data_IF_324536218870
#
_entry.id   IF_324536218870
#
_cell.length_a   1.000
_cell.length_b   1.000
_cell.length_c   1.000
_cell.angle_alpha   90.00
_cell.angle_beta   90.00
_cell.angle_gamma   90.00
#
_symmetry.space_group_name_H-M   'P 1'
#
loop_
_entity.id
_entity.type
_entity.pdbx_description
1 polymer ?
#
# COMPACT_ATOMS: atom_id res chain seq x y z
N UNK A 1 -14.78 -17.31 -28.32
CA UNK A 1 -13.94 -16.12 -28.54
C UNK A 1 -14.38 -14.91 -27.89
N UNK A 2 -13.95 -14.53 -27.39
CA UNK A 2 -14.74 -13.40 -25.89
C UNK A 2 -14.02 -12.17 -26.58
N UNK A 3 -14.98 -10.86 -27.51
CA UNK A 3 -14.58 -9.37 -27.55
C UNK A 3 -13.98 -9.08 -26.27
N UNK A 4 -12.97 -8.47 -27.15
CA UNK A 4 -11.97 -7.64 -25.89
C UNK A 4 -12.48 -6.51 -25.84
N UNK A 5 -13.15 -5.77 -24.97
CA UNK A 5 -13.82 -4.90 -24.88
C UNK A 5 -12.83 -3.61 -24.56
N UNK A 6 -12.68 -2.79 -26.01
CA UNK A 6 -12.54 -1.20 -25.81
C UNK A 6 -12.37 -0.49 -24.56
N UNK A 7 -11.85 -0.67 -23.61
CA UNK A 7 -11.32 0.28 -21.93
C UNK A 7 -10.29 0.56 -22.21
N UNK A 8 -9.95 1.85 -23.42
CA UNK A 8 -9.10 3.14 -23.01
C UNK A 8 -8.98 4.46 -23.29
N UNK A 9 -9.83 4.64 -22.84
CA UNK A 9 -10.18 6.39 -23.32
C UNK A 9 -11.36 7.32 -22.35
N UNK A 10 -10.89 7.48 -20.50
CA UNK A 10 -10.32 8.83 -20.60
C UNK A 10 -10.10 8.62 -19.16
N UNK A 11 -9.42 7.98 -18.17
CA UNK A 11 -8.87 7.66 -17.17
C UNK A 11 -7.97 8.52 -16.75
N UNK A 12 -8.36 10.18 -16.05
CA UNK A 12 -7.38 10.63 -15.25
C UNK A 12 -7.28 10.47 -13.87
N UNK A 13 -5.74 10.75 -13.07
CA UNK A 13 -5.60 10.99 -11.84
C UNK A 13 -5.51 12.12 -11.12
N UNK A 14 -5.32 12.68 -9.89
CA UNK A 14 -5.07 13.84 -9.21
C UNK A 14 -3.70 14.14 -9.77
N UNK A 15 -2.73 15.32 -10.42
CA UNK A 15 -1.74 15.29 -10.66
C UNK A 15 -0.65 15.44 -9.54
N UNK A 16 -1.64 15.10 -7.98
CA UNK A 16 -0.90 15.90 -6.35
C UNK A 16 -0.41 14.12 -6.39
N UNK A 17 -1.05 13.00 -6.92
CA UNK A 17 -0.20 11.82 -6.60
C UNK A 17 0.93 11.59 -7.64
N UNK A 18 1.57 12.40 -8.59
CA UNK A 18 2.23 11.87 -9.19
C UNK A 18 3.10 12.84 -8.75
N UNK A 19 3.14 14.05 -8.33
CA UNK A 19 3.96 15.01 -7.91
C UNK A 19 4.69 14.18 -5.98
N UNK A 20 3.57 13.36 -5.48
CA UNK A 20 4.01 12.64 -4.16
C UNK A 20 5.16 11.19 -4.45
N UNK A 21 4.56 10.58 -6.13
CA UNK A 21 5.59 9.99 -6.18
C UNK A 21 7.36 10.33 -6.98
N UNK A 22 7.00 11.29 -7.73
CA UNK A 22 8.12 12.06 -8.05
C UNK A 22 8.88 12.51 -6.77
N UNK A 23 8.31 13.41 -5.70
CA UNK A 23 9.21 13.61 -4.32
C UNK A 23 9.38 12.42 -3.71
N UNK A 24 8.94 11.71 -3.87
CA UNK A 24 9.67 10.15 -3.19
C UNK A 24 10.65 9.87 -4.01
N UNK A 25 10.63 9.92 -4.97
CA UNK A 25 11.90 9.45 -6.05
C UNK A 25 12.92 9.84 -5.42
N UNK A 26 12.96 11.40 -5.95
CA UNK A 26 13.85 12.29 -5.47
C UNK A 26 14.36 12.38 -3.88
N UNK A 27 13.79 11.99 -2.74
CA UNK A 27 14.32 11.81 -1.84
C UNK A 27 15.04 10.56 -1.61
N UNK A 28 14.91 9.42 -2.69
CA UNK A 28 15.94 8.39 -2.57
C UNK A 28 16.88 8.51 -3.44
N UNK A 29 16.98 9.62 -3.66
CA UNK A 29 17.95 10.44 -4.83
C UNK A 29 18.32 9.66 -6.48
N UNK A 30 16.85 9.61 -6.80
CA UNK A 30 16.69 9.20 -8.52
C UNK A 30 16.88 10.09 -9.53
N UNK A 31 17.37 10.25 -10.36
CA UNK A 31 17.37 10.92 -11.27
C UNK A 31 15.70 11.76 -12.04
N UNK A 32 15.21 12.47 -11.22
CA UNK A 32 14.34 12.30 -12.21
C UNK A 32 13.88 13.43 -13.61
N UNK A 33 14.80 14.04 -13.78
CA UNK A 33 14.98 14.34 -15.76
C UNK A 33 14.74 12.79 -16.60
N UNK A 34 15.86 12.01 -15.99
CA UNK A 34 15.23 10.82 -16.85
C UNK A 34 13.96 9.84 -16.41
N UNK A 35 13.48 9.99 -15.44
CA UNK A 35 12.52 9.47 -14.89
C UNK A 35 11.17 10.28 -15.96
N UNK A 36 11.34 11.61 -15.85
CA UNK A 36 10.11 12.50 -16.60
C UNK A 36 9.80 11.84 -18.30
N UNK A 37 11.52 12.09 -18.83
CA UNK A 37 11.51 11.39 -20.08
C UNK A 37 10.87 10.40 -20.33
N UNK A 38 11.38 9.24 -19.31
CA UNK A 38 11.02 8.09 -19.42
C UNK A 38 8.93 7.45 -19.29
N UNK A 39 8.85 8.00 -19.07
CA UNK A 39 7.58 7.97 -18.10
C UNK A 39 6.77 9.06 -19.37
N UNK A 40 7.16 9.65 -20.10
CA UNK A 40 6.52 10.61 -20.98
C UNK A 40 5.40 11.39 -20.51
N UNK A 41 5.56 11.93 -19.28
CA UNK A 41 4.78 12.97 -18.71
C UNK A 41 4.30 14.21 -19.96
N UNK A 42 2.99 14.54 -20.00
CA UNK A 42 2.60 15.91 -20.75
C UNK A 42 2.94 16.85 -20.47
N UNK A 43 3.23 17.18 -18.89
CA UNK A 43 4.38 18.29 -18.41
C UNK A 43 4.95 17.76 -17.24
N UNK A 44 5.89 18.81 -16.79
CA UNK A 44 6.53 18.27 -15.57
C UNK A 44 5.88 19.20 -14.50
N UNK A 45 5.06 17.93 -13.39
CA UNK A 45 4.28 18.45 -12.67
C UNK A 45 4.77 19.11 -11.75
N UNK A 46 6.13 18.95 -11.26
CA UNK A 46 6.98 19.25 -10.06
C UNK A 46 7.35 21.14 -10.90
N UNK A 47 7.26 21.79 -11.79
CA UNK A 47 7.12 22.52 -12.61
C UNK A 47 6.47 24.23 -11.91
N UNK A 48 6.87 24.82 -11.33
CA UNK A 48 6.00 26.01 -10.78
C UNK A 48 4.60 26.25 -11.84
N UNK A 49 4.96 26.35 -13.23
CA UNK A 49 3.90 26.87 -14.15
C UNK A 49 2.99 25.94 -14.48
N UNK A 50 3.02 24.72 -14.05
CA UNK A 50 2.09 23.68 -13.82
C UNK A 50 1.20 23.31 -12.96
N UNK A 51 1.50 24.43 -11.99
CA UNK A 51 0.70 24.16 -10.40
C UNK A 51 -1.14 23.87 -10.40
N UNK A 52 -1.36 24.63 -11.57
CA UNK A 52 -2.87 24.64 -12.22
C UNK A 52 -3.40 23.74 -12.85
N UNK A 53 -2.48 22.78 -12.89
CA UNK A 53 -2.94 21.53 -13.64
C UNK A 53 -3.07 20.05 -12.41
N UNK A 54 -4.59 20.10 -12.92
CA UNK A 54 -4.77 19.20 -11.62
C UNK A 54 -5.16 17.91 -12.42
N UNK A 55 -4.79 17.55 -13.49
CA UNK A 55 -5.02 16.16 -13.68
C UNK A 55 -4.12 15.72 -14.75
N UNK A 56 -3.89 14.41 -14.57
CA UNK A 56 -2.74 13.84 -16.12
C UNK A 56 -3.57 12.38 -16.39
N UNK A 57 -3.31 12.15 -17.68
CA UNK A 57 -3.65 10.71 -18.04
C UNK A 57 -3.16 9.63 -16.86
N UNK A 58 -4.07 8.28 -16.57
CA UNK A 58 -3.88 7.24 -15.44
C UNK A 58 -2.89 6.38 -16.47
N UNK A 59 -2.87 6.26 -17.67
CA UNK A 59 -1.81 5.81 -18.03
C UNK A 59 -0.29 6.21 -17.81
N UNK A 60 0.18 7.67 -17.81
CA UNK A 60 1.25 8.21 -17.36
C UNK A 60 2.03 8.04 -16.10
N UNK A 61 0.84 8.32 -14.89
CA UNK A 61 1.02 7.69 -13.77
C UNK A 61 1.24 6.19 -13.53
N UNK A 62 0.72 5.33 -14.69
CA UNK A 62 1.01 3.98 -14.25
C UNK A 62 2.25 3.41 -14.72
N UNK A 63 2.49 4.29 -15.66
CA UNK A 63 3.90 3.88 -16.58
C UNK A 63 5.10 4.11 -14.82
N UNK A 64 4.72 5.34 -14.47
CA UNK A 64 5.65 6.14 -13.18
C UNK A 64 5.40 5.27 -12.35
N UNK A 65 3.91 4.58 -11.77
CA UNK A 65 4.17 3.91 -10.86
C UNK A 65 5.11 2.48 -11.19
N UNK A 66 5.17 1.90 -12.07
CA UNK A 66 5.75 0.68 -12.46
C UNK A 66 7.09 1.20 -12.42
N UNK A 67 7.80 2.21 -13.30
CA UNK A 67 9.39 2.87 -12.99
C UNK A 67 9.46 2.84 -11.75
N UNK A 68 9.01 3.46 -10.46
CA UNK A 68 9.45 3.43 -9.45
C UNK A 68 8.96 2.40 -8.47
N UNK A 69 8.35 1.41 -8.64
CA UNK A 69 8.52 0.11 -8.62
C UNK A 69 10.05 -0.64 -8.81
N UNK A 70 10.20 -0.57 -10.36
CA UNK A 70 11.62 -1.09 -11.04
C UNK A 70 12.73 -0.24 -9.91
N UNK A 71 12.71 0.68 -9.57
CA UNK A 71 14.02 1.30 -9.32
C UNK A 71 14.30 1.02 -7.99
N UNK A 72 13.15 1.19 -7.35
CA UNK A 72 12.93 1.43 -5.36
C UNK A 72 13.16 -0.55 -5.07
N UNK A 73 12.79 -1.47 -6.20
CA UNK A 73 12.51 -2.68 -5.79
C UNK A 73 11.84 -2.54 -4.73
N UNK A 74 11.02 -1.79 -4.22
CA UNK A 74 10.24 -1.98 -2.53
C UNK A 74 8.36 -1.64 -3.15
N UNK A 75 8.01 -2.80 -3.30
CA UNK A 75 6.71 -2.86 -3.11
C UNK A 75 6.01 -2.49 -2.02
N UNK A 76 6.51 -1.76 -1.10
CA UNK A 76 5.64 -0.59 -0.27
C UNK A 76 6.27 0.36 -0.34
N UNK A 77 7.03 1.02 -0.95
CA UNK A 77 7.59 2.53 -1.64
C UNK A 77 8.01 2.97 -0.63
N UNK A 78 8.65 1.86 0.70
CA UNK A 78 9.62 2.82 2.04
C UNK A 78 8.36 3.35 2.70
N UNK A 79 6.97 2.96 2.99
CA UNK A 79 5.97 3.77 3.75
C UNK A 79 5.89 2.69 4.75
N UNK A 80 6.96 1.20 4.40
CA UNK A 80 6.66 0.62 5.54
C UNK A 80 8.47 0.70 6.41
N UNK A 81 7.97 0.97 7.70
CA UNK A 81 9.14 1.07 8.86
C UNK A 81 10.40 0.29 8.76
N UNK A 82 9.64 -0.84 8.69
CA UNK A 82 10.55 -2.28 8.72
C UNK A 82 11.02 -2.97 7.50
N UNK A 83 11.70 -2.16 6.30
CA UNK A 83 12.35 -2.09 5.02
C UNK A 83 11.77 -2.59 4.12
N UNK A 84 12.72 -2.80 2.87
CA UNK A 84 12.55 -3.40 1.63
C UNK A 84 11.09 -4.64 1.77
N UNK A 85 10.25 -4.34 1.40
CA UNK A 85 9.33 -5.35 0.57
C UNK A 85 9.44 -5.87 -0.95
N UNK A 86 9.87 -6.77 -1.24
CA UNK A 86 10.59 -7.76 -2.07
C UNK A 86 9.35 -7.54 -3.36
N UNK A 87 9.85 -7.00 -4.80
CA UNK A 87 8.40 -7.35 -5.83
C UNK A 87 8.01 -8.74 -5.71
N UNK A 88 6.53 -8.55 -6.04
CA UNK A 88 5.67 -10.01 -6.00
C UNK A 88 5.34 -10.47 -4.38
N UNK A 89 6.15 -9.35 -3.52
CA UNK A 89 5.40 -10.07 -2.22
C UNK A 89 3.98 -9.93 -1.82
N UNK A 90 3.26 -8.67 -2.57
CA UNK A 90 1.90 -8.72 -2.46
C UNK A 90 0.90 -9.80 -3.41
N UNK A 91 1.77 -9.95 -4.36
CA UNK A 91 0.97 -11.26 -5.53
C UNK A 91 1.04 -12.74 -4.66
N UNK A 92 2.20 -12.75 -3.84
CA UNK A 92 2.39 -14.08 -3.09
C UNK A 92 1.51 -13.99 -2.11
N UNK A 93 1.04 -13.27 -1.02
CA UNK A 93 -0.18 -12.50 -0.37
C UNK A 93 -1.39 -12.93 -0.62
N UNK A 94 -2.00 -12.31 -1.73
CA UNK A 94 -3.02 -12.43 -2.49
C UNK A 94 -3.41 -14.10 -2.87
N UNK A 95 -2.33 -14.67 -3.06
CA UNK A 95 -2.56 -16.27 -3.68
C UNK A 95 -2.74 -17.05 -2.24
N UNK A 96 -2.10 -16.67 -1.06
CA UNK A 96 -2.52 -17.24 0.17
C UNK A 96 -3.77 -16.89 0.54
N UNK A 97 -4.36 -15.41 0.04
CA UNK A 97 -5.88 -15.03 0.62
C UNK A 97 -6.69 -15.68 -0.37
N UNK A 98 -6.93 -15.76 -1.42
CA UNK A 98 -8.10 -15.96 -2.48
C UNK A 98 -8.76 -17.21 -1.68
N UNK A 99 -8.39 -17.84 -1.43
CA UNK A 99 -8.72 -19.61 -0.92
C UNK A 99 -9.42 -19.68 0.60
N UNK A 100 -9.24 -18.33 1.22
CA UNK A 100 -9.82 -18.17 2.43
C UNK A 100 -11.72 -18.29 2.30
N UNK A 101 -12.15 -18.73 3.50
CA UNK A 101 -13.20 -19.08 3.79
C UNK A 101 -14.21 -17.67 3.95
N UNK A 102 -13.80 -16.70 4.59
CA UNK A 102 -14.31 -15.53 4.64
C UNK A 102 -13.64 -14.49 5.57
N UNK A 103 -13.79 -13.34 5.24
CA UNK A 103 -12.74 -11.96 5.56
C UNK A 103 -12.22 -12.46 7.19
N UNK A 104 -12.45 -12.95 8.11
CA UNK A 104 -11.74 -13.05 9.12
C UNK A 104 -10.41 -13.58 8.77
N UNK A 105 -10.37 -15.01 8.18
CA UNK A 105 -9.92 -16.03 7.77
C UNK A 105 -8.23 -15.27 7.09
N UNK A 106 -9.06 -14.31 5.69
CA UNK A 106 -7.80 -13.88 5.41
C UNK A 106 -7.46 -12.77 5.71
N UNK A 107 -7.97 -11.74 6.63
CA UNK A 107 -7.11 -11.24 7.46
C UNK A 107 -6.34 -11.34 8.39
N UNK A 108 -6.52 -12.83 9.22
CA UNK A 108 -5.63 -12.94 9.94
C UNK A 108 -4.56 -13.77 8.80
N UNK A 109 -4.63 -14.55 8.12
CA UNK A 109 -3.29 -15.13 7.30
C UNK A 109 -2.55 -14.28 6.71
N UNK A 110 -3.17 -13.12 6.23
CA UNK A 110 -2.55 -11.77 5.80
C UNK A 110 -1.27 -11.20 6.71
N UNK A 111 -2.08 -11.08 8.39
CA UNK A 111 -1.13 -10.63 9.32
C UNK A 111 0.41 -11.64 9.76
N UNK A 112 -0.15 -13.13 9.42
CA UNK A 112 0.64 -14.30 9.59
C UNK A 112 1.65 -14.13 8.36
N UNK A 113 1.40 -13.69 7.50
CA UNK A 113 2.10 -13.83 6.42
C UNK A 113 3.23 -12.17 6.59
N UNK A 114 2.86 -10.99 6.33
CA UNK A 114 3.44 -10.10 7.48
C UNK A 114 4.62 -10.13 8.22
N UNK A 115 4.36 -10.93 9.30
CA UNK A 115 4.91 -11.18 10.87
C UNK A 115 5.97 -12.18 10.22
N UNK A 116 5.92 -13.48 9.13
CA UNK A 116 7.16 -13.83 8.34
C UNK A 116 8.13 -13.27 8.14
N UNK A 117 7.48 -12.33 6.94
CA UNK A 117 8.08 -11.12 6.22
C UNK A 117 9.45 -10.54 7.14
N UNK A 118 8.57 -9.93 8.43
CA UNK A 118 9.51 -9.03 9.31
C UNK A 118 10.24 -9.93 10.01
N UNK A 119 10.53 -11.39 10.57
CA UNK A 119 11.15 -11.85 11.00
C UNK A 119 12.40 -12.13 10.24
N UNK A 120 12.23 -12.82 8.73
CA UNK A 120 13.58 -12.99 8.08
C UNK A 120 14.36 -11.99 7.76
N UNK A 121 13.85 -10.55 7.87
CA UNK A 121 15.00 -8.94 7.75
C UNK A 121 15.69 -9.13 9.03
N UNK A 122 15.35 -8.94 9.77
CA UNK A 122 16.11 -8.44 10.91
C UNK A 122 15.97 -9.55 12.06
N UNK A 123 16.68 -10.88 11.91
CA UNK A 123 16.96 -12.02 13.21
C UNK A 123 17.06 -11.49 14.35
N UNK A 124 17.53 -10.43 15.13
CA UNK A 124 17.48 -9.80 15.89
C UNK A 124 16.48 -8.95 16.20
N UNK A 125 15.82 -8.82 15.78
CA UNK A 125 14.52 -7.97 15.80
C UNK A 125 13.60 -8.82 16.50
N UNK A 126 13.71 -9.13 17.49
CA UNK A 126 12.86 -9.49 18.80
C UNK A 126 10.96 -9.28 18.21
N UNK A 127 10.97 -10.63 17.17
CA UNK A 127 9.58 -10.02 16.49
C UNK A 127 8.96 -10.21 17.48
N UNK A 128 7.82 -9.64 18.30
CA UNK A 128 6.97 -9.73 18.97
C UNK A 128 6.40 -10.77 18.16
N UNK A 129 6.88 -11.85 17.94
CA UNK A 129 5.97 -13.18 18.52
C UNK A 129 5.92 -12.80 19.72
N UNK A 130 5.21 -11.88 20.25
CA UNK A 130 3.78 -11.65 21.24
C UNK A 130 3.17 -13.40 20.90
N UNK A 131 3.55 -14.25 21.06
CA UNK A 131 3.11 -15.68 20.96
C UNK A 131 1.51 -15.31 21.17
N UNK A 132 0.73 -15.50 19.80
CA UNK A 132 -0.45 -15.45 19.07
C UNK A 132 -1.20 -16.63 19.77
N UNK A 133 -1.56 -16.57 21.49
CA UNK A 133 -2.52 -17.00 22.12
C UNK A 133 -3.72 -17.01 21.93
N UNK A 134 -4.18 -16.79 21.09
CA UNK A 134 -5.81 -16.77 20.28
C UNK A 134 -5.67 -17.65 19.33
N UNK A 135 -6.86 -19.22 20.14
CA UNK A 135 -7.34 -19.88 19.05
C UNK A 135 -6.99 -19.79 17.81
N UNK A 136 -7.39 -18.73 16.77
CA UNK A 136 -7.78 -18.08 15.74
C UNK A 136 -6.60 -16.76 15.89
N UNK A 137 -5.54 -16.29 16.02
CA UNK A 137 -4.84 -15.29 16.56
C UNK A 137 -5.02 -13.91 14.74
N UNK A 138 -4.59 -13.05 15.75
CA UNK A 138 -4.53 -11.45 15.11
C UNK A 138 -4.73 -11.35 13.70
N UNK A 139 -5.55 -10.24 13.44
CA UNK A 139 -5.66 -8.70 13.63
C UNK A 139 -6.90 -8.89 14.27
N UNK A 140 -8.00 -9.45 13.89
CA UNK A 140 -9.07 -9.86 13.97
C UNK A 140 -9.67 -9.98 15.84
N UNK A 141 -9.91 -9.50 16.23
CA UNK A 141 -10.89 -9.30 17.70
C UNK A 141 -12.35 -9.69 17.86
N UNK A 142 -13.09 -10.98 18.12
CA UNK A 142 -14.32 -10.76 18.31
C UNK A 142 -14.79 -10.14 19.74
N UNK A 143 -15.09 -9.05 20.01
CA UNK A 143 -15.51 -8.14 20.93
C UNK A 143 -16.74 -9.42 21.45
N UNK A 144 -16.89 -10.47 22.34
CA UNK A 144 -18.44 -11.38 22.81
C UNK A 144 -19.32 -10.37 23.01
N UNK A 145 -20.30 -10.21 22.59
CA UNK A 145 -21.49 -9.43 23.30
C UNK A 145 -22.10 -7.94 22.27
N UNK A 146 -21.14 -7.86 21.17
CA UNK A 146 -21.47 -6.70 20.70
C UNK A 146 -21.75 -7.42 19.13
N UNK A 147 -22.83 -6.95 18.46
CA UNK A 147 -23.08 -7.22 17.16
C UNK A 147 -22.43 -6.88 15.95
N UNK A 148 -21.49 -6.06 15.95
CA UNK A 148 -20.63 -5.69 15.14
C UNK A 148 -19.01 -6.66 15.40
N UNK A 149 -18.84 -7.15 14.58
CA UNK A 149 -17.00 -7.23 14.87
C UNK A 149 -15.57 -6.32 14.53
N UNK A 150 -15.32 -6.50 14.74
CA UNK A 150 -14.07 -5.36 14.80
C UNK A 150 -12.28 -5.95 14.45
N UNK A 151 -12.13 -5.50 13.82
CA UNK A 151 -10.91 -5.79 13.12
C UNK A 151 -9.82 -4.81 13.37
N UNK A 152 -8.90 -4.96 14.02
CA UNK A 152 -7.60 -3.89 14.46
C UNK A 152 -6.43 -4.28 13.96
N UNK A 153 -6.11 -3.58 12.81
CA UNK A 153 -4.31 -3.55 12.59
C UNK A 153 -3.54 -2.92 12.70
N UNK A 154 -2.62 -3.26 13.18
CA UNK A 154 -1.49 -2.35 13.90
C UNK A 154 -0.30 -2.36 12.70
N UNK A 155 -0.45 -1.09 12.58
CA UNK A 155 1.23 -0.80 11.55
C UNK A 155 1.73 -0.58 12.85
N UNK A 156 2.96 -1.92 12.53
CA UNK A 156 4.40 -1.88 13.25
C UNK A 156 5.67 -1.10 12.59
N UNK A 157 5.00 0.25 12.49
CA UNK A 157 6.07 1.53 12.20
C UNK A 157 6.28 1.86 14.07
N UNK A 158 7.60 2.27 13.92
CA UNK A 158 8.30 2.19 15.01
C UNK A 158 7.90 3.49 15.41
N UNK A 159 7.67 3.71 17.15
CA UNK A 159 7.22 4.98 17.51
C UNK A 159 7.86 6.05 17.66
N UNK A 160 9.26 5.30 17.69
CA UNK A 160 10.02 6.17 17.16
C UNK A 160 10.42 6.73 15.95
N UNK A 161 10.08 5.89 14.84
CA UNK A 161 10.25 6.31 13.20
C UNK A 161 8.90 7.13 13.09
N UNK A 162 7.80 7.12 13.56
CA UNK A 162 6.66 7.99 13.48
C UNK A 162 7.05 9.53 13.93
N UNK A 163 7.57 9.59 15.13
CA UNK A 163 7.98 10.86 15.89
C UNK A 163 8.81 11.94 14.87
N UNK A 164 9.79 10.99 14.64
CA UNK A 164 10.87 11.35 13.67
C UNK A 164 10.38 11.30 12.42
N UNK A 165 9.36 10.66 11.71
CA UNK A 165 9.07 11.15 9.94
C UNK A 165 8.24 12.41 9.47
N UNK A 166 7.64 12.69 10.79
CA UNK A 166 6.64 13.94 11.05
C UNK A 166 5.15 13.43 10.41
N UNK A 167 4.56 14.57 9.57
CA UNK A 167 3.22 14.40 8.65
C UNK A 167 3.38 13.22 7.57
N UNK A 168 4.48 12.77 7.26
CA UNK A 168 4.45 12.22 5.86
C UNK A 168 4.10 10.48 6.29
N UNK A 169 4.63 10.61 7.59
CA UNK A 169 4.60 8.93 8.17
C UNK A 169 3.08 8.69 8.09
N UNK A 170 2.30 9.41 8.98
CA UNK A 170 0.89 9.61 9.23
C UNK A 170 0.52 9.47 7.38
N UNK A 171 0.58 10.06 7.16
CA UNK A 171 -0.13 10.00 5.00
C UNK A 171 0.53 8.46 4.78
N UNK A 172 1.56 8.25 4.78
CA UNK A 172 1.89 6.73 4.69
C UNK A 172 1.34 5.31 5.39
N UNK A 173 1.00 5.42 6.51
CA UNK A 173 -0.19 4.75 7.08
C UNK A 173 -1.29 5.02 6.66
N UNK A 174 -2.10 5.89 6.49
CA UNK A 174 -3.38 6.43 6.30
C UNK A 174 -3.82 6.07 4.54
N UNK A 175 -2.98 5.56 4.15
CA UNK A 175 -2.98 5.76 2.28
C UNK A 175 -2.63 3.48 2.58
N UNK A 176 -1.82 3.42 3.20
CA UNK A 176 -1.87 1.88 3.64
C UNK A 176 -3.02 1.14 4.33
N UNK A 177 -3.73 1.96 5.17
CA UNK A 177 -4.82 1.52 5.79
C UNK A 177 -6.22 1.75 4.71
N UNK A 178 -6.21 2.59 3.70
CA UNK A 178 -6.98 2.89 2.69
C UNK A 178 -6.69 1.48 1.42
N UNK A 179 -5.82 1.09 1.23
CA UNK A 179 -5.45 0.26 0.12
C UNK A 179 -6.08 -1.03 0.93
N UNK A 180 -6.07 -1.33 2.36
CA UNK A 180 -6.20 -2.79 2.85
C UNK A 180 -7.44 -2.67 2.87
N UNK A 181 -8.27 -1.40 3.45
CA UNK A 181 -9.78 -1.28 3.01
C UNK A 181 -10.21 -1.57 2.15
N UNK A 182 -9.95 -0.88 0.58
CA UNK A 182 -10.22 -1.47 -0.44
C UNK A 182 -9.93 -2.77 -0.87
N UNK A 183 -8.37 -3.44 -0.87
CA UNK A 183 -8.79 -4.74 -0.47
C UNK A 183 -9.71 -5.76 0.17
N UNK A 184 -9.82 -5.46 1.37
CA UNK A 184 -10.42 -6.60 2.25
C UNK A 184 -12.30 -6.21 1.46
N UNK A 185 -12.81 -4.90 0.79
CA UNK A 185 -13.83 -4.86 0.56
C UNK A 185 -14.21 -5.57 -1.00
N UNK A 186 -12.90 -5.62 -1.40
CA UNK A 186 -12.48 -6.52 -2.80
C UNK A 186 -12.60 -8.52 -2.80
N UNK A 187 -12.13 -8.55 -1.71
CA UNK A 187 -12.12 -9.57 -1.78
C UNK A 187 -13.30 -10.32 -1.38
N UNK A 188 -14.58 -9.28 -0.70
CA UNK A 188 -15.86 -9.86 -0.18
C UNK A 188 -16.68 -9.46 -0.95
N UNK A 189 -16.25 -9.04 -2.59
CA UNK A 189 -17.27 -7.99 -3.39
C UNK A 189 -18.40 -7.16 -3.03
N UNK A 190 -17.91 -6.66 -1.36
CA UNK A 190 -19.20 -5.94 -0.33
C UNK A 190 -18.32 -4.49 -0.36
N UNK A 191 -18.38 -3.57 -0.20
CA UNK A 191 -17.60 -2.46 -0.22
C UNK A 191 -18.36 -2.21 1.52
N UNK A 192 -16.72 -2.18 2.51
CA UNK A 192 -16.96 -2.36 3.97
C UNK A 192 -17.19 -0.30 4.17
N UNK A 193 -18.18 -0.24 4.79
CA UNK A 193 -18.63 0.90 5.59
C UNK A 193 -17.22 1.73 5.90
N UNK A 194 -16.98 2.93 5.92
CA UNK A 194 -15.81 3.82 7.08
C UNK A 194 -16.58 4.83 7.41
N UNK A 195 -16.17 4.70 8.66
CA UNK A 195 -16.95 5.47 9.78
C UNK A 195 -16.17 6.82 9.98
N UNK A 196 -15.15 6.50 9.88
CA UNK A 196 -13.83 8.07 10.35
C UNK A 196 -12.87 7.50 9.72
N UNK A 197 -11.38 8.23 9.90
CA UNK A 197 -10.31 8.06 9.58
C UNK A 197 -9.35 8.84 9.92
#
# INVERSE_FOLDING_TARGET
>A
MREAGSFASDSHVPTRFVRSLLSYLDSQGCDLPAIIEAVELPFDPLDPINEDKTEIPAMCYSRLYQWAMWIVQDESFGLHAQGVRPLGTFRMMSYTLINCRNLEHAINRAADFNEILKTTRNPQQVSLRRHSRHPQGWPLRISPGKSNLQAVYFYDTDVRSAEQMGELALLGIASGMSIWHRFCSWLIDTPIELDEV
#
